data_IF_410206363925
#
_entry.id   IF_410206363925
#
_cell.length_a   1.000
_cell.length_b   1.000
_cell.length_c   1.000
_cell.angle_alpha   90.00
_cell.angle_beta   90.00
_cell.angle_gamma   90.00
#
_symmetry.space_group_name_H-M   'P 1'
#
loop_
_entity.id
_entity.type
_entity.pdbx_description
1 polymer ?
#
# COMPACT_ATOMS: atom_id res chain seq x y z
N UNK A 1 -26.43 -23.86 16.22
CA UNK A 1 -25.26 -23.20 15.60
C UNK A 1 -25.93 -22.08 15.21
N UNK A 2 -26.55 -20.93 16.03
CA UNK A 2 -28.08 -20.44 15.32
C UNK A 2 -28.26 -18.63 15.38
N UNK A 3 -27.16 -17.75 15.53
CA UNK A 3 -27.71 -16.60 15.72
C UNK A 3 -26.56 -15.53 15.40
N UNK A 4 -24.92 -16.20 14.79
CA UNK A 4 -24.50 -15.21 14.64
C UNK A 4 -24.31 -15.21 12.52
N UNK A 5 -24.48 -16.45 12.76
CA UNK A 5 -24.61 -16.59 10.85
C UNK A 5 -25.49 -15.86 10.30
N UNK A 6 -26.76 -15.86 10.94
CA UNK A 6 -27.86 -15.06 10.44
C UNK A 6 -27.20 -13.46 10.53
N UNK A 7 -26.89 -13.32 11.30
CA UNK A 7 -26.95 -11.70 11.22
C UNK A 7 -25.78 -11.25 10.49
N UNK A 8 -24.75 -12.19 10.25
CA UNK A 8 -23.99 -12.04 8.90
C UNK A 8 -24.37 -12.35 7.01
N UNK A 9 -24.94 -13.04 7.54
CA UNK A 9 -25.86 -12.88 6.03
C UNK A 9 -27.04 -11.80 5.80
N UNK A 10 -27.76 -11.51 6.82
CA UNK A 10 -28.34 -9.90 6.81
C UNK A 10 -27.31 -9.05 6.36
N UNK A 11 -26.66 -8.38 6.89
CA UNK A 11 -25.56 -7.99 7.00
C UNK A 11 -24.48 -7.79 5.71
N UNK A 12 -24.88 -8.79 5.12
CA UNK A 12 -24.00 -8.97 3.52
C UNK A 12 -24.59 -8.85 2.90
N UNK A 13 -26.22 -9.08 2.51
CA UNK A 13 -27.17 -8.53 1.70
C UNK A 13 -27.13 -7.79 1.91
N UNK A 14 -27.34 -6.44 3.21
CA UNK A 14 -27.15 -5.38 2.99
C UNK A 14 -26.50 -4.47 2.44
N UNK A 15 -24.88 -4.91 2.43
CA UNK A 15 -23.74 -4.63 1.51
C UNK A 15 -24.02 -4.67 0.47
N UNK A 16 -24.69 -5.96 -0.22
CA UNK A 16 -24.59 -6.46 -1.90
C UNK A 16 -25.81 -5.79 -2.33
N UNK A 17 -26.97 -5.32 -1.15
CA UNK A 17 -28.08 -4.94 -2.00
C UNK A 17 -27.89 -2.83 -2.32
N UNK A 18 -27.06 -2.51 -1.52
CA UNK A 18 -27.07 -1.41 -1.58
C UNK A 18 -25.61 -0.28 -1.32
N UNK A 19 -24.48 -1.19 -0.77
CA UNK A 19 -22.84 -0.64 -0.56
C UNK A 19 -22.95 -1.09 -1.95
N UNK A 20 -22.81 -2.03 -2.64
CA UNK A 20 -21.87 -2.83 -3.45
C UNK A 20 -22.35 -2.07 -4.87
N UNK A 21 -23.43 -1.78 -5.76
CA UNK A 21 -24.06 -0.79 -6.49
C UNK A 21 -23.69 0.45 -6.56
N UNK A 22 -23.34 1.17 -5.30
CA UNK A 22 -23.34 1.95 -4.81
C UNK A 22 -21.83 2.90 -5.23
N UNK A 23 -20.92 1.75 -4.69
CA UNK A 23 -19.35 1.66 -4.98
C UNK A 23 -19.15 1.44 -6.05
N UNK A 24 -19.61 0.48 -7.25
CA UNK A 24 -19.91 0.14 -8.64
C UNK A 24 -20.17 1.38 -9.23
N UNK A 25 -20.96 2.47 -9.08
CA UNK A 25 -21.16 3.61 -9.78
C UNK A 25 -20.08 4.63 -9.35
N UNK A 26 -20.21 4.86 -8.68
CA UNK A 26 -18.76 5.81 -7.99
C UNK A 26 -16.94 5.53 -8.30
N UNK A 27 -16.89 3.72 -8.62
CA UNK A 27 -15.68 3.05 -9.28
C UNK A 27 -16.03 3.57 -10.81
N UNK A 28 -17.21 3.36 -11.57
CA UNK A 28 -17.20 3.94 -12.69
C UNK A 28 -17.09 5.43 -13.19
N UNK A 29 -17.19 6.15 -12.03
CA UNK A 29 -17.04 7.23 -12.52
C UNK A 29 -15.94 8.16 -13.03
N UNK A 30 -16.00 8.60 -14.55
CA UNK A 30 -14.84 8.81 -15.41
C UNK A 30 -13.77 10.20 -14.62
N UNK A 31 -14.11 10.97 -13.35
CA UNK A 31 -13.57 11.67 -12.33
C UNK A 31 -12.15 10.57 -11.35
N UNK A 32 -13.36 9.89 -11.15
CA UNK A 32 -12.88 9.22 -10.04
C UNK A 32 -11.72 8.13 -11.10
N UNK A 33 -11.59 7.36 -11.66
CA UNK A 33 -11.23 6.55 -12.57
C UNK A 33 -10.12 7.81 -13.13
N UNK A 34 -10.02 8.69 -13.38
CA UNK A 34 -8.97 9.68 -13.92
C UNK A 34 -8.39 9.82 -13.14
N UNK A 35 -8.30 10.04 -11.49
CA UNK A 35 -7.86 10.10 -10.04
C UNK A 35 -7.06 8.78 -9.65
N UNK A 36 -7.43 7.89 -9.84
CA UNK A 36 -7.33 6.46 -9.73
C UNK A 36 -5.97 6.45 -10.47
N UNK A 37 -6.17 6.85 -11.42
CA UNK A 37 -5.64 5.76 -13.05
C UNK A 37 -4.04 6.91 -12.46
N UNK A 38 -4.40 8.21 -12.56
CA UNK A 38 -3.06 9.30 -12.17
C UNK A 38 -2.13 8.95 -10.91
N UNK A 39 -3.00 8.73 -9.80
CA UNK A 39 -2.51 7.84 -8.83
C UNK A 39 -1.52 6.36 -9.03
N UNK A 40 -2.42 5.70 -9.74
CA UNK A 40 -1.06 4.76 -10.19
C UNK A 40 -0.22 4.59 -11.04
N UNK A 41 -0.26 5.74 -11.69
CA UNK A 41 1.21 6.50 -12.39
C UNK A 41 2.16 7.02 -11.36
N UNK A 42 1.62 7.69 -10.11
CA UNK A 42 2.70 8.35 -9.31
C UNK A 42 3.57 6.95 -8.32
N UNK A 43 2.56 5.60 -8.39
CA UNK A 43 2.89 4.11 -7.25
C UNK A 43 4.60 4.34 -7.97
N UNK A 44 5.28 3.85 -8.93
CA UNK A 44 6.41 3.14 -9.60
C UNK A 44 7.05 4.95 -8.77
N UNK A 45 7.38 5.97 -8.85
CA UNK A 45 7.95 6.97 -7.91
C UNK A 45 7.83 6.84 -6.64
N UNK A 46 7.11 6.36 -6.00
CA UNK A 46 6.83 6.50 -4.50
C UNK A 46 7.63 4.93 -4.29
N UNK A 47 7.44 4.02 -5.25
CA UNK A 47 8.62 2.87 -4.73
C UNK A 47 10.08 3.73 -5.25
N UNK A 48 10.43 4.12 -6.14
CA UNK A 48 12.11 4.58 -6.53
C UNK A 48 12.30 5.06 -5.28
N UNK A 49 11.12 6.00 -5.15
CA UNK A 49 11.80 7.51 -3.39
C UNK A 49 11.93 6.37 -2.58
N UNK A 50 10.80 5.47 -2.62
CA UNK A 50 11.72 4.57 -1.27
C UNK A 50 12.61 4.03 -1.01
N UNK A 51 12.72 3.09 -2.08
CA UNK A 51 14.22 2.58 -2.03
C UNK A 51 15.48 3.69 -2.11
N UNK A 52 15.45 4.60 -2.59
CA UNK A 52 16.40 5.86 -2.39
C UNK A 52 16.86 6.48 -1.06
N UNK A 53 15.65 6.02 0.15
CA UNK A 53 15.72 6.64 1.06
C UNK A 53 16.51 4.94 2.15
N UNK A 54 16.52 4.41 1.98
CA UNK A 54 16.62 2.94 2.03
C UNK A 54 18.22 2.77 1.45
N UNK A 55 18.48 2.95 0.84
CA UNK A 55 20.11 3.56 0.24
C UNK A 55 20.87 4.64 1.22
N UNK A 56 19.97 5.77 1.16
CA UNK A 56 20.78 6.84 1.81
C UNK A 56 20.87 7.05 3.19
N UNK A 57 19.42 5.80 4.08
CA UNK A 57 19.52 5.75 5.51
C UNK A 57 19.18 4.13 5.83
N UNK A 58 20.60 3.65 5.58
CA UNK A 58 20.36 2.02 5.56
C UNK A 58 20.10 1.68 6.82
N UNK A 59 18.76 0.99 7.38
CA UNK A 59 18.74 0.27 9.04
C UNK A 59 19.82 -0.34 9.47
N UNK A 60 21.44 -0.17 9.31
CA UNK A 60 21.86 -1.50 9.77
C UNK A 60 23.18 -1.24 9.99
N UNK A 61 23.35 -1.62 11.83
CA UNK A 61 24.69 -1.44 12.32
C UNK A 61 25.95 -1.86 11.36
N UNK A 62 26.89 -0.92 11.82
CA UNK A 62 28.47 -0.85 10.89
C UNK A 62 28.90 -2.20 11.26
N UNK A 63 28.50 -2.70 12.30
CA UNK A 63 29.13 -4.03 12.36
C UNK A 63 28.82 -5.77 12.01
N UNK A 64 27.78 -5.18 10.65
CA UNK A 64 26.92 -6.40 10.39
C UNK A 64 28.42 -7.04 9.54
N UNK A 65 27.94 -8.35 8.97
CA UNK A 65 29.26 -9.46 8.97
C UNK A 65 29.02 -9.45 7.38
N UNK A 66 28.06 -8.97 6.69
CA UNK A 66 27.27 -9.09 5.17
C UNK A 66 28.12 -7.91 4.63
N UNK A 67 29.93 -8.16 3.90
CA UNK A 67 30.22 -6.85 3.23
C UNK A 67 29.56 -6.00 2.61
N UNK A 68 28.82 -6.35 2.19
CA UNK A 68 27.36 -5.45 1.27
C UNK A 68 26.96 -4.32 1.98
N UNK A 69 26.85 -4.81 3.10
CA UNK A 69 25.77 -4.35 4.31
C UNK A 69 26.54 -2.98 5.19
N UNK A 70 27.45 -3.74 5.54
CA UNK A 70 28.70 -2.75 6.01
C UNK A 70 29.19 -1.75 4.97
N UNK A 71 29.64 -1.92 3.79
CA UNK A 71 29.88 -0.79 2.72
C UNK A 71 28.79 0.39 2.51
N UNK A 72 27.45 -0.18 2.79
CA UNK A 72 26.34 0.65 2.51
C UNK A 72 25.75 1.52 3.79
N UNK A 73 26.16 0.47 5.28
CA UNK A 73 26.11 1.39 6.69
C UNK A 73 27.17 2.59 6.29
N UNK A 74 28.12 2.63 6.07
CA UNK A 74 29.25 3.57 5.85
C UNK A 74 29.23 4.60 4.72
N UNK A 75 28.15 4.40 3.75
CA UNK A 75 27.66 5.18 3.04
C UNK A 75 26.72 6.39 3.64
N UNK A 76 25.92 5.97 4.52
CA UNK A 76 24.76 6.60 5.11
C UNK A 76 25.79 7.78 6.22
N UNK A 77 26.23 7.15 7.01
CA UNK A 77 27.37 7.90 7.53
C UNK A 77 27.92 9.49 7.28
N UNK A 78 28.02 8.84 6.12
CA UNK A 78 28.93 9.99 5.36
C UNK A 78 28.29 11.13 4.40
N UNK A 79 26.49 11.34 4.27
CA UNK A 79 26.15 12.28 3.51
C UNK A 79 25.23 13.07 4.96
#
# INVERSE_FOLDING_TARGET
MSANHAAFNLIFRFVENYISPVAGRISSQRHVMAIRDGFISAMPFMIVGSFLLVFAYPPFSPDTTWGVCARLAGFGERV
#
